data_IF_476492698701
#
_entry.id   IF_476492698701
#
_cell.length_a   1.000
_cell.length_b   1.000
_cell.length_c   1.000
_cell.angle_alpha   90.00
_cell.angle_beta   90.00
_cell.angle_gamma   90.00
#
_symmetry.space_group_name_H-M   'P 1'
#
loop_
_entity.id
_entity.type
_entity.pdbx_description
1 polymer ?
#
# COMPACT_ATOMS: atom_id res chain seq x y z
N UNK A 1 13.95 41.14 -30.29
CA UNK A 1 15.28 40.26 -30.15
C UNK A 1 16.10 39.72 -29.15
N UNK A 2 15.86 38.77 -28.79
CA UNK A 2 16.64 37.63 -27.81
C UNK A 2 15.72 37.88 -26.54
N UNK A 3 14.94 36.80 -26.40
CA UNK A 3 14.64 36.14 -24.48
C UNK A 3 15.77 35.07 -24.61
N UNK A 4 16.74 35.43 -23.29
CA UNK A 4 17.59 35.12 -22.79
C UNK A 4 16.96 33.59 -21.92
N UNK A 5 16.67 32.79 -22.51
CA UNK A 5 16.28 31.58 -21.69
C UNK A 5 17.32 30.48 -20.71
N UNK A 6 17.32 31.09 -19.64
CA UNK A 6 18.44 30.80 -18.70
C UNK A 6 17.89 29.45 -17.97
N UNK A 7 17.64 28.49 -18.65
CA UNK A 7 17.69 27.25 -18.00
C UNK A 7 19.41 26.48 -17.11
N UNK A 8 19.61 27.77 -16.25
CA UNK A 8 20.43 26.98 -15.62
C UNK A 8 20.78 25.52 -15.19
N UNK A 9 21.26 24.45 -16.01
CA UNK A 9 21.36 23.16 -15.84
C UNK A 9 21.70 22.82 -14.35
N UNK A 10 21.00 22.92 -13.46
CA UNK A 10 21.24 22.41 -12.01
C UNK A 10 22.05 21.26 -12.17
N UNK A 11 23.11 21.35 -11.43
CA UNK A 11 24.30 20.27 -11.51
C UNK A 11 23.82 19.18 -10.62
N UNK A 12 24.08 17.95 -11.25
CA UNK A 12 23.48 17.09 -10.42
C UNK A 12 24.26 16.56 -9.41
N UNK A 13 23.95 16.82 -8.29
CA UNK A 13 24.54 16.16 -7.33
C UNK A 13 25.34 14.74 -7.32
N UNK A 14 26.44 14.50 -6.95
CA UNK A 14 27.36 13.42 -6.92
C UNK A 14 26.20 12.41 -6.62
N UNK A 15 25.55 12.84 -5.07
CA UNK A 15 24.38 11.88 -4.64
C UNK A 15 23.62 11.32 -5.22
N UNK A 16 22.80 12.00 -6.60
CA UNK A 16 22.12 11.20 -7.25
C UNK A 16 22.55 10.30 -8.40
N UNK A 17 23.86 10.52 -8.45
CA UNK A 17 24.47 9.77 -9.58
C UNK A 17 24.98 8.36 -8.76
N UNK A 18 25.09 8.54 -7.58
CA UNK A 18 25.55 7.23 -6.59
C UNK A 18 24.68 6.07 -6.19
N UNK A 19 23.36 7.40 -6.52
CA UNK A 19 21.81 6.37 -5.42
C UNK A 19 21.76 4.85 -6.16
N UNK A 20 21.34 5.20 -7.40
CA UNK A 20 20.76 4.20 -8.41
C UNK A 20 21.82 3.00 -8.35
N UNK A 21 22.93 3.04 -8.04
CA UNK A 21 23.90 2.51 -8.59
C UNK A 21 23.83 1.39 -6.62
N UNK A 22 24.16 2.27 -5.67
CA UNK A 22 23.69 1.66 -4.61
C UNK A 22 22.56 0.89 -4.09
N UNK A 23 21.27 1.58 -4.94
CA UNK A 23 19.99 0.46 -5.05
C UNK A 23 20.33 -0.92 -5.57
N UNK A 24 20.37 -0.63 -6.60
CA UNK A 24 21.05 -1.60 -7.23
C UNK A 24 21.95 -3.26 -6.86
N UNK A 25 23.44 -2.59 -6.24
CA UNK A 25 24.14 -3.43 -5.42
C UNK A 25 23.88 -4.22 -3.73
N UNK A 26 23.07 -3.05 -3.78
CA UNK A 26 22.03 -3.60 -2.18
C UNK A 26 20.82 -5.16 -2.39
N UNK A 27 20.38 -4.25 -3.38
CA UNK A 27 18.97 -5.14 -4.28
C UNK A 27 20.17 -6.54 -4.56
N UNK A 28 20.94 -6.92 -5.29
CA UNK A 28 21.73 -7.84 -5.84
C UNK A 28 22.24 -8.65 -4.54
N UNK A 29 22.79 -7.61 -3.71
CA UNK A 29 23.53 -8.42 -2.13
C UNK A 29 22.39 -9.07 -1.37
N UNK A 30 20.94 -8.66 -1.26
CA UNK A 30 19.90 -9.16 -0.94
C UNK A 30 19.62 -10.24 -1.49
N UNK A 31 19.20 -10.28 -2.82
CA UNK A 31 18.94 -11.72 -3.61
C UNK A 31 19.88 -12.61 -3.50
N UNK A 32 21.07 -12.24 -3.91
CA UNK A 32 22.45 -13.72 -3.54
C UNK A 32 22.12 -13.86 -2.09
N UNK A 33 21.70 -13.26 -1.04
CA UNK A 33 22.07 -14.32 0.29
C UNK A 33 20.70 -14.80 0.30
N UNK A 34 19.58 -14.19 -0.36
CA UNK A 34 18.66 -15.19 0.13
C UNK A 34 18.46 -16.49 -1.72
N UNK A 35 18.85 -16.30 -2.22
CA UNK A 35 19.18 -17.57 -3.21
C UNK A 35 20.17 -18.14 -2.85
N UNK A 36 21.35 -18.25 -2.57
CA UNK A 36 22.80 -18.96 -2.03
C UNK A 36 22.31 -19.20 -0.60
N UNK A 37 22.04 -18.36 0.31
CA UNK A 37 22.41 -18.94 1.95
C UNK A 37 21.28 -18.25 2.33
N UNK A 38 19.99 -19.07 2.21
CA UNK A 38 18.59 -18.76 2.55
C UNK A 38 18.38 -18.52 4.19
N UNK A 39 18.53 -19.93 4.72
CA UNK A 39 19.12 -20.49 6.01
C UNK A 39 20.12 -19.75 6.95
N UNK A 40 20.78 -18.88 6.59
CA UNK A 40 21.70 -18.06 7.42
C UNK A 40 21.38 -16.88 7.89
N UNK A 41 20.38 -16.47 6.62
CA UNK A 41 19.82 -14.78 6.87
C UNK A 41 19.01 -14.63 8.30
N UNK A 42 18.78 -13.76 8.72
CA UNK A 42 18.55 -13.25 10.18
C UNK A 42 16.81 -13.05 9.78
N UNK A 43 15.96 -12.65 10.49
CA UNK A 43 14.48 -13.21 10.41
C UNK A 43 13.84 -11.50 9.57
N UNK A 44 14.98 -10.72 9.41
CA UNK A 44 14.45 -9.18 9.20
C UNK A 44 14.92 -8.75 7.55
N UNK A 45 15.89 -10.22 7.16
CA UNK A 45 16.25 -10.23 5.32
C UNK A 45 15.32 -10.85 4.21
N UNK A 46 15.26 -10.98 3.49
CA UNK A 46 14.37 -11.81 2.82
C UNK A 46 14.18 -12.80 2.82
N UNK A 47 13.35 -13.79 2.74
CA UNK A 47 12.98 -14.93 2.72
C UNK A 47 13.05 -15.32 1.89
N UNK A 48 11.67 -14.92 0.56
CA UNK A 48 11.92 -14.87 -1.20
C UNK A 48 12.21 -13.79 -1.42
N UNK A 49 13.28 -13.25 -2.41
CA UNK A 49 14.06 -11.84 -2.74
C UNK A 49 13.36 -11.23 -3.64
N UNK A 50 12.06 -10.54 -4.06
CA UNK A 50 11.72 -9.90 -4.97
C UNK A 50 11.82 -8.19 -5.65
N UNK A 51 12.51 -8.36 -6.53
CA UNK A 51 13.20 -7.60 -7.36
C UNK A 51 12.11 -6.05 -7.52
N UNK A 52 10.69 -6.91 -8.09
CA UNK A 52 9.73 -5.56 -8.24
C UNK A 52 9.78 -4.79 -6.96
N UNK A 53 9.02 -5.67 -6.02
CA UNK A 53 8.81 -5.38 -4.62
C UNK A 53 10.14 -4.22 -4.09
N UNK A 54 11.32 -4.45 -4.11
CA UNK A 54 12.48 -3.87 -3.71
C UNK A 54 12.82 -2.57 -4.39
N UNK A 55 12.37 -2.95 -5.45
CA UNK A 55 12.64 -1.57 -6.94
C UNK A 55 11.62 -0.38 -6.11
N UNK A 56 10.07 -0.96 -6.12
CA UNK A 56 9.10 -0.24 -6.18
C UNK A 56 9.46 0.79 -4.60
N UNK A 57 9.24 0.27 -3.68
CA UNK A 57 10.05 0.62 -2.24
C UNK A 57 11.18 1.51 -2.71
N UNK A 58 12.65 0.74 -2.53
CA UNK A 58 13.19 1.50 -2.88
C UNK A 58 13.43 3.21 -3.95
N UNK A 59 13.22 2.78 -4.92
CA UNK A 59 13.17 3.80 -6.10
C UNK A 59 11.94 5.10 -5.68
N UNK A 60 10.84 4.66 -5.21
CA UNK A 60 9.90 5.41 -4.33
C UNK A 60 10.25 6.28 -3.48
N UNK A 61 11.14 5.26 -2.35
CA UNK A 61 11.59 6.24 -1.48
C UNK A 61 12.93 7.52 -1.76
N UNK A 62 13.59 6.78 -2.75
CA UNK A 62 14.75 7.79 -3.27
C UNK A 62 14.11 8.31 -4.14
N UNK A 63 13.19 8.82 -4.77
CA UNK A 63 12.11 9.45 -5.67
C UNK A 63 11.94 10.79 -4.55
N UNK A 64 10.92 9.77 -3.63
CA UNK A 64 10.97 11.27 -2.52
C UNK A 64 11.36 11.60 -2.46
N UNK A 65 12.39 11.75 -1.41
CA UNK A 65 13.88 12.41 -0.76
C UNK A 65 14.67 12.97 -1.68
N UNK A 66 14.99 12.94 -3.10
CA UNK A 66 15.44 13.45 -4.36
C UNK A 66 14.53 15.30 -4.37
N UNK A 67 13.43 14.51 -4.34
CA UNK A 67 11.87 15.55 -4.66
C UNK A 67 12.20 16.68 -3.58
N UNK A 68 12.17 16.42 -2.09
CA UNK A 68 12.11 17.17 -1.06
C UNK A 68 13.33 18.06 -1.49
N UNK A 69 14.42 17.55 -1.66
CA UNK A 69 15.38 18.56 -2.36
C UNK A 69 15.30 19.68 -2.80
N UNK A 70 14.67 19.12 -4.21
CA UNK A 70 13.76 19.76 -5.08
C UNK A 70 12.98 20.66 -4.98
N UNK A 71 12.06 20.37 -4.05
CA UNK A 71 10.85 21.36 -3.96
C UNK A 71 11.47 22.62 -3.26
N UNK A 72 10.63 24.14 -3.56
CA UNK A 72 10.83 24.83 -1.88
C UNK A 72 10.36 24.69 -0.95
N UNK A 73 11.20 25.42 0.22
CA UNK A 73 10.59 24.88 1.58
C UNK A 73 9.17 24.93 1.59
N UNK A 74 8.45 25.88 1.25
CA UNK A 74 7.10 26.08 1.55
C UNK A 74 6.27 24.81 0.84
N UNK A 75 6.60 24.08 -0.58
CA UNK A 75 5.85 23.15 -0.98
C UNK A 75 6.05 21.35 -0.20
N UNK A 76 6.80 21.65 0.63
CA UNK A 76 7.45 20.38 0.91
C UNK A 76 6.06 19.87 1.78
N UNK A 77 5.99 18.45 1.86
CA UNK A 77 4.95 18.24 2.64
C UNK A 77 5.65 17.88 4.47
N UNK A 78 4.83 18.47 5.39
CA UNK A 78 5.07 18.24 6.78
C UNK A 78 5.82 17.11 7.44
N UNK A 79 6.44 17.08 8.45
CA UNK A 79 7.33 15.69 8.76
C UNK A 79 5.96 15.02 8.94
N UNK A 80 5.29 15.03 9.65
CA UNK A 80 4.10 13.46 9.66
C UNK A 80 4.07 13.05 8.44
N UNK A 81 3.52 13.81 7.26
CA UNK A 81 3.17 13.30 5.83
C UNK A 81 4.79 12.71 5.67
N UNK A 82 5.82 13.15 5.88
CA UNK A 82 7.22 12.71 5.35
C UNK A 82 7.02 10.91 6.37
N UNK A 83 6.97 11.06 7.62
CA UNK A 83 6.72 10.21 8.46
C UNK A 83 5.98 8.72 7.99
N UNK A 84 4.93 9.42 7.67
CA UNK A 84 3.68 8.27 7.15
C UNK A 84 4.07 7.64 5.83
N UNK A 85 4.31 8.73 4.99
CA UNK A 85 5.03 8.06 3.98
C UNK A 85 5.98 6.82 4.09
N UNK A 86 6.92 6.84 4.85
CA UNK A 86 8.16 6.30 5.45
C UNK A 86 7.84 4.98 5.77
N UNK A 87 7.15 5.15 6.95
CA UNK A 87 6.67 3.96 7.60
C UNK A 87 5.57 3.43 6.96
N UNK A 88 4.66 4.36 6.18
CA UNK A 88 4.12 2.78 4.94
C UNK A 88 4.94 2.16 3.91
N UNK A 89 6.02 2.23 3.55
CA UNK A 89 6.85 1.62 3.10
C UNK A 89 7.66 1.27 3.58
N UNK A 90 8.07 1.10 4.93
CA UNK A 90 8.67 0.31 5.95
C UNK A 90 8.08 -0.79 6.29
N UNK A 91 6.97 -0.79 6.68
CA UNK A 91 5.50 -1.69 6.98
C UNK A 91 5.29 -2.70 5.86
N UNK A 92 5.29 -1.92 4.58
CA UNK A 92 5.25 -2.74 2.99
C UNK A 92 6.39 -3.87 2.96
N UNK A 93 7.94 -3.31 3.13
CA UNK A 93 8.51 -4.24 3.16
C UNK A 93 8.92 -5.33 4.15
N UNK A 94 8.53 -4.96 5.60
CA UNK A 94 8.27 -5.82 6.44
C UNK A 94 7.77 -6.82 6.14
N UNK A 95 6.23 -6.79 5.88
CA UNK A 95 5.24 -7.89 5.07
C UNK A 95 5.42 -8.81 3.65
N UNK A 96 6.27 -7.69 3.23
CA UNK A 96 6.85 -8.66 1.97
C UNK A 96 8.33 -8.84 1.30
N UNK A 97 8.93 -8.58 2.33
CA UNK A 97 10.87 -8.61 1.70
C UNK A 97 11.13 -9.26 3.22
N UNK A 98 10.75 -9.77 4.16
CA UNK A 98 11.71 -10.39 5.28
C UNK A 98 10.66 -11.91 5.54
N UNK A 99 11.14 -12.48 6.44
CA UNK A 99 10.39 -13.86 6.79
C UNK A 99 9.47 -13.23 7.41
N UNK A 100 8.54 -12.76 7.48
CA UNK A 100 7.41 -12.38 7.91
C UNK A 100 6.53 -13.15 6.75
N UNK A 101 6.63 -13.17 5.79
CA UNK A 101 6.26 -13.81 4.07
C UNK A 101 6.17 -15.39 4.04
N UNK A 102 7.41 -16.07 4.98
CA UNK A 102 7.39 -17.65 5.17
C UNK A 102 6.17 -17.34 6.31
N UNK A 103 6.05 -16.91 7.23
CA UNK A 103 4.90 -16.82 8.49
C UNK A 103 3.83 -16.91 7.50
N UNK A 104 3.20 -15.70 6.60
CA UNK A 104 2.17 -15.97 6.06
C UNK A 104 2.29 -16.62 4.96
N UNK A 105 2.83 -17.57 4.23
CA UNK A 105 2.90 -18.86 3.70
C UNK A 105 2.37 -20.13 4.67
N UNK A 106 2.45 -20.07 5.58
CA UNK A 106 2.44 -21.01 7.17
C UNK A 106 1.04 -20.64 7.96
N UNK A 107 0.95 -19.93 7.73
CA UNK A 107 -0.55 -19.27 9.03
C UNK A 107 -1.42 -18.66 8.33
N UNK A 108 -2.80 -19.43 8.30
CA UNK A 108 -3.73 -18.45 7.87
C UNK A 108 -4.23 -17.05 8.61
N UNK A 109 -3.67 -16.83 9.46
CA UNK A 109 -4.23 -15.58 10.39
C UNK A 109 -2.83 -15.00 10.14
N UNK A 110 -1.58 -15.08 9.81
CA UNK A 110 -0.59 -14.23 9.84
C UNK A 110 -0.80 -13.95 8.31
N UNK A 111 -1.20 -14.42 7.46
CA UNK A 111 -1.48 -14.06 5.83
C UNK A 111 -2.72 -12.98 5.98
N UNK A 112 -3.06 -12.97 6.58
CA UNK A 112 -4.61 -11.90 6.84
C UNK A 112 -3.78 -10.86 7.33
N UNK A 113 -2.80 -11.11 8.10
CA UNK A 113 -2.01 -9.97 9.01
C UNK A 113 -1.09 -8.84 8.20
N UNK A 114 -0.31 -9.88 7.06
CA UNK A 114 -0.31 -9.64 5.95
C UNK A 114 -0.51 -8.50 4.66
N UNK A 115 -2.11 -8.96 4.97
CA UNK A 115 -2.89 -8.28 3.69
C UNK A 115 -3.56 -7.06 4.20
N UNK A 116 -4.07 -7.21 5.76
CA UNK A 116 -4.25 -5.82 6.49
C UNK A 116 -3.15 -4.83 6.56
N UNK A 117 -2.04 -5.62 6.59
CA UNK A 117 -1.11 -4.34 6.58
C UNK A 117 -0.44 -3.79 5.18
N UNK A 118 -0.81 -4.81 4.24
CA UNK A 118 -0.55 -4.43 3.16
C UNK A 118 -1.83 -3.57 2.51
N UNK A 119 -3.03 -3.88 2.21
CA UNK A 119 -4.17 -3.15 1.45
C UNK A 119 -4.93 -2.03 2.65
N UNK A 120 -4.74 -2.37 3.67
CA UNK A 120 -5.25 -0.81 4.65
C UNK A 120 -4.29 -0.55 5.43
N UNK A 121 -3.08 -0.81 6.69
CA UNK A 121 -2.73 -0.10 7.22
C UNK A 121 -1.44 0.88 6.42
N UNK A 122 -0.64 -0.12 5.37
CA UNK A 122 0.43 0.05 4.95
C UNK A 122 0.14 1.55 3.65
N UNK A 123 -0.93 0.82 2.85
CA UNK A 123 -1.51 1.48 2.07
C UNK A 123 -1.98 3.14 2.55
N UNK A 124 -3.17 2.97 3.65
CA UNK A 124 -3.33 4.21 4.14
C UNK A 124 -2.03 5.45 4.77
N UNK A 125 -1.01 4.37 4.92
CA UNK A 125 0.15 5.90 5.67
C UNK A 125 1.15 6.01 4.09
N UNK A 126 0.69 5.30 2.94
CA UNK A 126 1.64 6.37 2.11
C UNK A 126 0.43 6.51 1.08
N UNK A 127 -0.74 6.80 1.57
CA UNK A 127 -1.78 7.66 0.95
C UNK A 127 -1.63 8.85 2.04
N UNK A 128 -1.35 9.10 3.28
CA UNK A 128 -1.24 10.11 4.23
C UNK A 128 -0.38 10.68 3.58
N UNK A 129 1.04 10.40 3.49
CA UNK A 129 2.18 10.55 2.73
C UNK A 129 1.84 11.64 1.94
N UNK A 130 0.99 11.70 0.87
CA UNK A 130 0.95 12.45 -0.01
C UNK A 130 2.03 12.86 -0.96
N UNK A 131 3.06 11.87 -0.83
CA UNK A 131 3.88 11.51 -1.92
C UNK A 131 3.94 12.05 -2.96
N UNK A 132 2.91 11.83 -4.00
CA UNK A 132 2.94 12.28 -5.41
C UNK A 132 4.09 13.32 -6.30
N UNK A 133 3.44 14.50 -5.30
CA UNK A 133 4.35 15.81 -5.98
C UNK A 133 5.99 15.77 -5.30
N UNK A 134 5.88 14.88 -4.78
CA UNK A 134 7.60 14.81 -3.84
C UNK A 134 8.11 13.60 -5.41
N UNK A 135 7.78 12.66 -4.85
CA UNK A 135 8.36 11.49 -6.29
C UNK A 135 8.31 12.36 -7.30
N UNK A 136 7.67 12.72 -8.47
CA UNK A 136 7.56 13.51 -9.15
C UNK A 136 8.39 14.59 -9.67
N UNK A 137 8.79 15.42 -8.60
CA UNK A 137 9.90 16.53 -8.43
C UNK A 137 11.50 15.72 -8.71
N UNK A 138 11.44 14.46 -7.66
CA UNK A 138 12.74 14.18 -7.93
C UNK A 138 12.76 12.89 -8.66
N UNK A 139 11.77 12.36 -9.45
CA UNK A 139 11.47 11.00 -10.64
C UNK A 139 12.03 11.66 -11.60
N UNK A 140 12.44 10.94 -12.67
CA UNK A 140 12.41 11.06 -13.86
C UNK A 140 11.60 11.68 -14.81
N UNK A 141 11.78 12.38 -15.86
CA UNK A 141 11.13 13.57 -16.91
C UNK A 141 9.73 12.00 -17.41
N UNK A 142 10.55 11.36 -17.88
CA UNK A 142 9.55 10.15 -18.24
C UNK A 142 8.27 9.38 -16.98
N UNK A 143 8.45 9.94 -15.86
CA UNK A 143 7.72 9.30 -14.69
C UNK A 143 6.40 10.71 -14.95
N UNK A 144 7.14 11.64 -15.23
CA UNK A 144 6.05 12.62 -15.42
C UNK A 144 5.19 12.34 -16.62
N UNK A 145 5.57 12.12 -17.84
CA UNK A 145 5.21 11.66 -19.01
C UNK A 145 3.68 10.84 -18.77
N UNK A 146 4.67 9.69 -17.91
CA UNK A 146 3.54 8.28 -17.63
C UNK A 146 2.23 8.89 -17.01
N UNK A 147 2.60 9.48 -16.16
CA UNK A 147 1.40 10.38 -14.89
C UNK A 147 0.40 11.49 -15.68
N UNK A 148 1.27 12.10 -16.28
CA UNK A 148 0.76 13.24 -17.16
C UNK A 148 -0.33 12.45 -18.77
N UNK A 149 -0.02 11.02 -19.06
CA UNK A 149 -0.69 10.64 -19.80
C UNK A 149 -2.48 10.43 -19.70
N UNK A 150 -3.40 10.70 -20.95
CA UNK A 150 -4.55 10.70 -20.23
C UNK A 150 -5.19 9.70 -20.64
N UNK A 151 -4.29 8.66 -21.21
CA UNK A 151 -5.18 6.86 -20.60
C UNK A 151 -5.00 6.63 -19.08
N UNK A 152 -3.60 7.18 -18.48
CA UNK A 152 -3.44 6.52 -17.52
C UNK A 152 -4.14 7.68 -16.21
N UNK A 153 -4.64 8.65 -16.29
CA UNK A 153 -4.96 9.41 -16.12
C UNK A 153 -6.74 8.92 -16.33
N UNK A 154 -7.00 8.85 -17.29
CA UNK A 154 -8.96 8.68 -17.24
C UNK A 154 -8.69 6.80 -16.57
N UNK A 155 -7.82 6.22 -16.64
CA UNK A 155 -8.34 4.95 -16.30
C UNK A 155 -7.99 5.06 -14.53
N UNK A 156 -7.31 5.48 -13.84
CA UNK A 156 -7.35 5.87 -12.90
C UNK A 156 -8.46 6.52 -12.34
N UNK A 157 -9.34 7.32 -13.18
CA UNK A 157 -10.43 8.21 -12.89
C UNK A 157 -11.55 7.31 -12.58
N UNK A 158 -11.36 6.25 -13.77
CA UNK A 158 -12.68 4.78 -13.48
C UNK A 158 -12.38 4.41 -12.73
N UNK A 159 -10.95 3.99 -12.29
CA UNK A 159 -10.79 2.76 -11.07
C UNK A 159 -10.94 3.40 -9.64
N UNK A 160 -10.99 4.91 -9.60
CA UNK A 160 -11.64 5.27 -8.50
C UNK A 160 -12.32 6.25 -8.40
N UNK A 161 -13.52 6.25 -9.33
CA UNK A 161 -14.95 6.35 -9.43
C UNK A 161 -15.66 5.73 -8.36
N UNK A 162 -16.79 6.35 -7.31
CA UNK A 162 -16.58 5.40 -6.21
C UNK A 162 -17.21 4.65 -6.02
N UNK A 163 -18.08 4.15 -7.18
CA UNK A 163 -18.93 2.45 -6.92
C UNK A 163 -17.77 1.42 -7.47
N UNK A 164 -16.71 2.33 -8.43
CA UNK A 164 -15.57 0.86 -8.99
C UNK A 164 -14.70 1.06 -7.50
N UNK A 165 -14.59 1.87 -7.25
CA UNK A 165 -13.41 1.59 -6.24
C UNK A 165 -14.07 0.83 -4.79
N UNK A 166 -15.48 1.18 -4.19
CA UNK A 166 -15.86 0.06 -3.45
C UNK A 166 -15.67 -1.42 -4.32
N UNK A 167 -16.39 -1.76 -5.81
CA UNK A 167 -16.33 -2.69 -6.26
C UNK A 167 -15.26 -3.30 -5.80
N UNK A 168 -13.70 -2.65 -6.36
CA UNK A 168 -12.59 -3.17 -6.30
C UNK A 168 -12.28 -3.36 -4.56
N UNK A 169 -11.92 -2.55 -3.85
CA UNK A 169 -11.76 -2.92 -3.01
C UNK A 169 -12.17 -4.09 -2.10
N UNK A 170 -13.61 -4.33 -2.07
CA UNK A 170 -14.46 -5.15 -1.74
C UNK A 170 -14.69 -6.16 -2.37
N UNK A 171 -14.93 -6.11 -3.71
CA UNK A 171 -14.80 -7.73 -4.32
C UNK A 171 -13.26 -8.20 -4.57
N UNK A 172 -12.41 -7.49 -4.81
CA UNK A 172 -10.88 -8.16 -4.68
C UNK A 172 -10.44 -8.92 -3.54
N UNK A 173 -10.91 -8.29 -2.11
CA UNK A 173 -10.74 -8.77 -1.14
C UNK A 173 -11.62 -10.26 -1.08
N UNK A 174 -12.87 -10.16 -0.94
CA UNK A 174 -13.71 -11.43 -1.37
C UNK A 174 -12.90 -12.62 -2.18
N UNK A 175 -12.86 -12.00 -3.56
CA UNK A 175 -12.32 -12.76 -4.35
C UNK A 175 -11.30 -13.89 -3.79
N UNK A 176 -9.79 -12.95 -3.59
CA UNK A 176 -8.89 -13.77 -3.09
C UNK A 176 -9.13 -14.87 -1.58
N UNK A 177 -9.88 -14.43 -0.87
CA UNK A 177 -10.75 -15.35 0.09
C UNK A 177 -12.16 -16.37 -0.55
N UNK A 178 -12.38 -16.68 -1.55
CA UNK A 178 -12.39 -17.68 -1.98
C UNK A 178 -11.82 -19.00 -2.10
N UNK A 179 -12.38 -19.96 -0.77
CA UNK A 179 -11.43 -20.96 -0.99
C UNK A 179 -10.68 -21.67 -1.81
N UNK A 180 -11.55 -22.29 -2.85
CA UNK A 180 -10.36 -22.44 -4.17
C UNK A 180 -9.51 -21.64 -5.26
N UNK A 181 -9.76 -20.27 -4.77
CA UNK A 181 -9.09 -19.22 -5.15
C UNK A 181 -7.76 -19.01 -4.61
N UNK A 182 -8.15 -19.13 -3.06
CA UNK A 182 -6.95 -18.83 -2.14
C UNK A 182 -5.95 -19.99 -2.30
N UNK A 183 -6.21 -20.94 -2.22
CA UNK A 183 -5.70 -22.65 -2.39
C UNK A 183 -5.17 -22.58 -3.49
N UNK A 184 -5.47 -22.07 -4.85
CA UNK A 184 -4.69 -21.99 -5.90
C UNK A 184 -3.85 -20.76 -5.92
N UNK A 185 -3.85 -20.10 -5.39
CA UNK A 185 -3.09 -18.43 -5.28
C UNK A 185 -1.90 -19.11 -3.94
N UNK A 186 -2.08 -19.43 -3.20
CA UNK A 186 -1.07 -19.90 -2.27
C UNK A 186 0.04 -21.54 -2.94
N UNK A 187 -0.52 -22.15 -3.94
CA UNK A 187 0.29 -23.18 -4.51
C UNK A 187 1.23 -22.44 -5.47
N UNK A 188 0.89 -21.31 -6.46
CA UNK A 188 1.45 -21.28 -7.81
C UNK A 188 2.09 -19.41 -7.04
N UNK A 189 3.68 -19.26 -7.02
CA UNK A 189 4.28 -18.05 -6.59
C UNK A 189 4.09 -16.95 -7.42
N UNK A 190 3.18 -17.73 -8.77
CA UNK A 190 2.87 -16.09 -9.63
C UNK A 190 1.65 -15.90 -8.96
N UNK A 191 1.05 -16.63 -8.76
CA UNK A 191 -0.74 -16.08 -8.08
C UNK A 191 -0.41 -15.59 -6.85
N UNK A 192 0.29 -15.89 -6.09
CA UNK A 192 0.55 -15.34 -4.81
C UNK A 192 1.29 -13.95 -4.58
N UNK A 193 2.02 -13.43 -5.83
CA UNK A 193 3.07 -12.28 -5.98
C UNK A 193 1.06 -11.38 -6.52
N UNK A 194 0.75 -12.03 -7.31
CA UNK A 194 -0.97 -11.44 -8.30
C UNK A 194 -1.46 -10.87 -7.10
N UNK A 195 -1.66 -11.66 -6.32
CA UNK A 195 -2.47 -11.76 -5.25
C UNK A 195 -2.25 -10.01 -4.06
N UNK A 196 -0.64 -10.58 -3.83
CA UNK A 196 0.46 -9.52 -3.04
C UNK A 196 -0.26 -8.31 -3.54
N UNK A 197 0.62 -7.94 -4.97
CA UNK A 197 0.24 -6.77 -5.71
C UNK A 197 -1.09 -6.34 -5.93
N UNK A 198 -2.13 -7.14 -6.07
CA UNK A 198 -2.97 -6.44 -6.26
C UNK A 198 -4.13 -5.36 -5.18
N UNK A 199 -3.63 -6.29 -3.70
CA UNK A 199 -3.75 -5.71 -2.58
C UNK A 199 -3.07 -4.33 -2.40
N UNK A 200 -1.70 -4.70 -2.61
CA UNK A 200 -1.24 -2.98 -2.41
C UNK A 200 -1.39 -2.18 -3.48
N UNK A 201 -1.85 -2.28 -4.53
CA UNK A 201 -2.59 -1.01 -5.57
C UNK A 201 -3.43 -0.83 -5.08
N UNK A 202 -4.63 -1.63 -5.07
CA UNK A 202 -5.80 -1.54 -4.88
C UNK A 202 -6.06 -1.01 -3.44
N UNK A 203 -5.61 -0.96 -2.16
CA UNK A 203 -5.41 -0.59 -1.29
C UNK A 203 -4.89 1.31 -1.96
N UNK A 204 -3.68 0.90 -2.06
CA UNK A 204 -3.06 2.63 -2.88
C UNK A 204 -4.24 3.56 -3.08
N UNK A 205 -4.79 3.09 -4.07
CA UNK A 205 -5.73 3.13 -4.77
C UNK A 205 -7.01 4.01 -4.40
N UNK A 206 -7.40 2.82 -3.22
CA UNK A 206 -8.63 3.37 -2.67
C UNK A 206 -8.34 4.26 -1.53
N UNK A 207 -7.35 4.24 -0.60
CA UNK A 207 -7.07 5.38 0.18
C UNK A 207 -6.76 6.46 -0.18
N UNK A 208 -5.82 7.01 -1.24
CA UNK A 208 -5.73 8.14 -1.98
C UNK A 208 -6.42 9.02 -2.31
N UNK A 209 -7.84 8.46 -2.17
CA UNK A 209 -9.37 8.25 -2.68
C UNK A 209 -10.24 9.20 -1.55
N UNK A 210 -10.33 8.02 -0.58
CA UNK A 210 -10.49 8.48 0.74
C UNK A 210 -10.03 9.49 1.68
N UNK A 211 -8.87 9.90 1.77
CA UNK A 211 -7.96 10.33 2.66
C UNK A 211 -7.09 11.16 1.78
N UNK A 212 -7.97 12.02 0.63
CA UNK A 212 -7.05 13.16 -0.40
C UNK A 212 -7.32 14.30 0.50
N UNK A 213 -6.24 14.96 0.94
CA UNK A 213 -6.63 16.42 1.85
C UNK A 213 -7.00 17.40 0.75
N UNK A 214 -7.45 17.89 -0.20
CA UNK A 214 -7.59 18.48 -1.32
C UNK A 214 -8.85 19.00 -0.75
N UNK A 215 -9.43 20.17 -0.62
CA UNK A 215 -11.19 20.85 -0.38
C UNK A 215 -11.82 20.58 -1.55
N UNK A 216 -13.42 20.54 -1.56
CA UNK A 216 -14.76 20.24 -2.67
C UNK A 216 -14.33 21.16 -3.98
N UNK A 217 -14.11 20.03 -4.63
CA UNK A 217 -14.07 21.46 -6.05
C UNK A 217 -12.48 21.20 -6.76
N UNK A 218 -11.67 21.03 -6.12
CA UNK A 218 -10.53 20.64 -6.60
C UNK A 218 -10.13 18.83 -6.47
N UNK A 219 -10.57 18.01 -5.60
CA UNK A 219 -10.66 16.70 -5.49
C UNK A 219 -11.45 16.02 -6.32
N UNK A 220 -11.36 14.50 -6.48
CA UNK A 220 -12.22 14.22 -7.16
C UNK A 220 -13.60 13.86 -6.73
N UNK A 221 -14.11 13.95 -5.01
CA UNK A 221 -15.09 13.61 -4.77
C UNK A 221 -14.80 14.49 -3.60
N UNK A 222 -16.63 14.86 -2.99
CA UNK A 222 -17.28 15.47 -1.62
C UNK A 222 -16.78 15.19 -0.66
N UNK A 223 -16.50 15.40 0.40
CA UNK A 223 -16.19 14.84 1.67
C UNK A 223 -17.20 13.94 2.21
N UNK A 224 -18.38 13.95 1.82
CA UNK A 224 -19.61 13.34 2.26
C UNK A 224 -19.74 11.82 1.44
N UNK A 225 -19.56 11.98 0.30
CA UNK A 225 -19.14 10.48 -0.33
C UNK A 225 -17.68 9.88 -0.08
N UNK A 226 -16.28 10.47 0.42
CA UNK A 226 -15.49 9.89 0.81
C UNK A 226 -15.78 9.05 2.32
N UNK A 227 -16.68 9.98 3.26
CA UNK A 227 -17.16 9.49 4.29
C UNK A 227 -18.02 8.16 4.32
N UNK A 228 -18.69 7.95 3.00
CA UNK A 228 -19.55 7.40 2.79
C UNK A 228 -18.64 5.86 2.24
N UNK A 229 -17.44 5.84 1.33
CA UNK A 229 -16.58 5.13 1.17
C UNK A 229 -16.39 4.32 2.36
N UNK A 230 -15.81 5.32 3.26
CA UNK A 230 -15.09 4.67 3.77
C UNK A 230 -15.91 3.36 5.09
N UNK A 231 -17.08 4.16 5.15
CA UNK A 231 -18.14 3.06 5.91
C UNK A 231 -18.48 2.66 5.20
N UNK A 232 -19.29 2.22 3.89
CA UNK A 232 -19.29 1.23 3.20
C UNK A 232 -18.51 0.14 2.41
N UNK A 233 -17.08 0.30 3.11
CA UNK A 233 -16.08 -0.89 2.10
C UNK A 233 -16.03 -1.64 4.28
N UNK A 234 -16.94 -0.95 5.22
CA UNK A 234 -16.36 -1.70 6.52
C UNK A 234 -17.17 -2.46 6.96
N UNK A 235 -18.51 -2.77 6.26
CA UNK A 235 -19.65 -3.66 6.35
C UNK A 235 -19.11 -5.37 6.07
N UNK A 236 -18.91 -4.97 4.38
CA UNK A 236 -18.69 -6.39 4.04
C UNK A 236 -17.50 -7.10 4.64
N UNK A 237 -16.34 -6.47 4.88
CA UNK A 237 -15.44 -6.75 5.68
C UNK A 237 -15.69 -7.48 7.16
N UNK A 238 -16.65 -7.02 7.99
CA UNK A 238 -17.03 -8.06 9.19
C UNK A 238 -17.99 -9.03 8.82
N UNK A 239 -18.90 -8.95 7.57
CA UNK A 239 -19.38 -10.01 7.51
C UNK A 239 -18.74 -10.80 6.28
N UNK A 240 -18.03 -11.57 5.90
CA UNK A 240 -16.97 -12.20 5.54
C UNK A 240 -15.89 -12.74 6.36
N UNK A 241 -15.48 -11.72 7.44
CA UNK A 241 -14.38 -12.23 8.41
C UNK A 241 -15.54 -13.08 9.32
N UNK A 242 -16.82 -12.72 9.27
CA UNK A 242 -17.78 -12.85 10.85
C UNK A 242 -17.90 -14.67 10.05
N UNK A 243 -18.07 -14.97 9.10
CA UNK A 243 -18.65 -15.98 8.21
C UNK A 243 -17.39 -16.97 8.15
N UNK A 244 -16.18 -16.29 8.21
CA UNK A 244 -14.88 -17.18 8.46
C UNK A 244 -14.37 -17.77 10.11
N UNK A 245 -14.63 -16.79 10.75
CA UNK A 245 -14.58 -16.79 12.57
C UNK A 245 -15.38 -18.05 13.03
N UNK A 246 -16.84 -17.95 12.31
CA UNK A 246 -17.80 -18.71 12.98
C UNK A 246 -17.98 -20.11 11.63
N UNK A 247 -16.97 -20.27 11.18
CA UNK A 247 -16.95 -21.51 10.11
C UNK A 247 -16.19 -22.85 11.30
N UNK A 248 -17.03 -23.54 11.44
CA UNK A 248 -16.45 -24.74 12.36
C UNK A 248 -15.71 -25.78 11.73
N UNK A 249 -15.81 -25.67 10.56
CA UNK A 249 -14.29 -26.53 9.45
C UNK A 249 -13.70 -25.51 8.77
N UNK A 250 -12.74 -26.56 8.64
CA UNK A 250 -10.94 -25.93 7.45
C UNK A 250 -11.82 -25.30 6.25
N UNK A 251 -11.98 -24.00 5.68
CA UNK A 251 -12.32 -23.60 5.05
C UNK A 251 -10.92 -23.16 3.92
N UNK A 252 -9.14 -23.35 4.68
CA UNK A 252 -7.98 -22.85 3.86
C UNK A 252 -7.39 -24.01 3.90
N UNK A 253 -7.55 -25.44 3.38
CA UNK A 253 -7.02 -26.67 3.60
C UNK A 253 -5.34 -26.71 3.41
N UNK A 254 -4.65 -25.39 2.78
CA UNK A 254 -3.43 -24.71 2.09
C UNK A 254 -2.43 -25.06 3.25
N UNK A 255 -2.68 -24.82 4.30
CA UNK A 255 -1.95 -24.68 5.92
C UNK A 255 -1.52 -25.85 6.23
N UNK A 256 -2.77 -26.77 5.95
CA UNK A 256 -2.54 -27.99 6.03
C UNK A 256 -1.64 -29.22 5.48
N UNK A 257 -1.92 -28.98 4.12
CA UNK A 257 -0.57 -29.31 3.56
C UNK A 257 0.94 -29.47 3.59
N UNK A 258 0.88 -27.51 3.69
CA UNK A 258 1.97 -27.26 3.59
C UNK A 258 3.01 -27.48 5.13
N UNK A 259 2.06 -27.89 6.04
CA UNK A 259 2.27 -27.46 7.16
C UNK A 259 2.27 -26.40 8.14
N UNK A 260 1.90 -26.07 9.17
CA UNK A 260 1.68 -24.88 10.15
C UNK A 260 2.89 -24.66 11.00
N UNK A 261 3.46 -23.46 11.02
CA UNK A 261 4.07 -22.63 11.47
C UNK A 261 4.23 -22.72 12.96
N UNK A 262 3.07 -22.60 13.77
CA UNK A 262 2.62 -23.08 15.19
C UNK A 262 2.21 -24.28 15.12
N UNK A 263 2.93 -25.72 15.48
CA UNK A 263 1.96 -26.78 15.44
C UNK A 263 1.16 -26.86 15.52
N UNK A 264 0.60 -26.03 17.02
CA UNK A 264 -0.14 -26.15 18.29
C UNK A 264 -1.59 -25.60 18.13
N UNK A 265 -1.28 -25.18 16.57
CA UNK A 265 -2.59 -23.94 16.74
C UNK A 265 -3.44 -24.88 15.48
N UNK A 266 -4.34 -25.43 15.97
CA UNK A 266 -5.05 -26.13 15.02
C UNK A 266 -5.53 -25.45 13.97
N UNK A 267 -5.99 -25.84 12.47
CA UNK A 267 -6.70 -25.64 11.43
C UNK A 267 -7.87 -24.30 11.42
N UNK A 268 -8.60 -25.15 12.85
CA UNK A 268 -10.49 -24.15 12.59
C UNK A 268 -9.73 -22.95 13.79
N UNK A 269 -8.87 -22.97 14.59
CA UNK A 269 -8.46 -21.96 15.18
C UNK A 269 -7.47 -20.92 14.85
N UNK A 270 -6.78 -21.75 13.65
CA UNK A 270 -6.24 -20.56 12.28
C UNK A 270 -6.99 -19.73 11.87
N UNK A 271 -7.65 -20.39 11.20
CA UNK A 271 -9.04 -19.50 10.44
C UNK A 271 -9.29 -18.41 11.37
N UNK A 272 -9.97 -18.93 12.52
CA UNK A 272 -11.10 -18.07 13.18
C UNK A 272 -9.99 -16.84 13.98
N UNK A 273 -9.26 -16.83 13.96
CA UNK A 273 -7.67 -15.69 14.22
C UNK A 273 -7.84 -14.80 13.05
N UNK A 274 -7.50 -15.34 11.75
CA UNK A 274 -8.05 -14.67 10.31
C UNK A 274 -9.05 -14.21 10.36
N UNK A 275 -10.21 -14.66 10.53
CA UNK A 275 -11.28 -14.39 10.52
C UNK A 275 -11.67 -12.73 10.87
N UNK A 276 -10.98 -12.73 12.51
CA UNK A 276 -11.02 -11.51 13.98
C UNK A 276 -10.21 -10.83 12.60
N UNK A 277 -8.62 -11.10 12.69
CA UNK A 277 -8.30 -9.99 12.02
C UNK A 277 -8.75 -9.43 10.27
N UNK A 278 -9.39 -10.20 10.40
CA UNK A 278 -10.25 -9.68 8.69
C UNK A 278 -11.29 -8.58 8.85
N UNK A 279 -11.79 -8.10 9.93
CA UNK A 279 -12.71 -7.53 10.12
C UNK A 279 -12.25 -6.22 11.35
N UNK A 280 -11.91 -6.69 12.17
CA UNK A 280 -11.45 -5.86 13.66
C UNK A 280 -10.48 -4.58 12.97
N UNK A 281 -9.36 -5.27 12.86
CA UNK A 281 -8.25 -3.84 12.32
C UNK A 281 -8.83 -3.40 10.85
N UNK A 282 -9.24 -3.78 10.19
CA UNK A 282 -10.00 -3.13 9.26
C UNK A 282 -11.18 -1.62 9.31
N UNK A 283 -12.11 -2.89 9.84
CA UNK A 283 -12.92 -1.76 10.38
C UNK A 283 -12.60 -0.39 11.87
N UNK A 284 -11.60 -0.74 12.27
CA UNK A 284 -10.87 0.47 13.25
C UNK A 284 -10.25 1.32 11.60
N UNK A 285 -9.78 1.23 10.90
CA UNK A 285 -9.22 1.73 9.48
C UNK A 285 -10.20 2.65 8.99
N UNK A 286 -11.07 2.28 8.75
CA UNK A 286 -12.07 2.41 8.11
C UNK A 286 -12.59 3.92 9.28
N UNK A 287 -12.88 3.47 10.49
CA UNK A 287 -13.27 4.61 11.37
C UNK A 287 -12.16 5.67 11.67
N UNK A 288 -10.71 5.43 11.95
CA UNK A 288 -9.59 6.20 11.54
C UNK A 288 -9.97 7.05 10.19
N UNK A 289 -10.55 6.54 8.75
CA UNK A 289 -10.30 7.24 7.74
C UNK A 289 -11.38 8.81 7.78
N UNK A 290 -12.82 8.18 8.28
CA UNK A 290 -13.76 8.96 8.68
C UNK A 290 -13.71 9.73 9.48
N UNK A 291 -12.56 9.87 10.49
CA UNK A 291 -12.05 10.92 11.34
C UNK A 291 -11.20 11.72 10.81
N UNK A 292 -10.44 11.40 9.93
CA UNK A 292 -9.55 12.12 9.27
C UNK A 292 -10.58 13.02 8.08
N UNK A 293 -11.48 12.42 7.47
CA UNK A 293 -12.67 12.90 6.32
C UNK A 293 -13.28 14.03 6.91
N UNK A 294 -13.51 13.82 8.10
CA UNK A 294 -14.84 15.08 9.08
C UNK A 294 -13.58 16.03 9.19
N UNK A 295 -12.76 16.19 9.89
CA UNK A 295 -11.56 16.89 10.33
C UNK A 295 -10.90 17.76 9.14
N UNK A 296 -10.80 17.23 8.00
CA UNK A 296 -10.56 18.03 6.50
C UNK A 296 -11.73 19.04 6.16
N UNK A 297 -13.11 18.51 6.24
CA UNK A 297 -14.09 19.18 6.04
C UNK A 297 -14.73 20.26 6.87
N UNK A 298 -14.30 20.21 7.88
CA UNK A 298 -14.12 21.23 9.33
C UNK A 298 -13.02 22.50 9.11
N UNK A 299 -11.74 21.80 8.49
CA UNK A 299 -11.07 22.77 8.51
C UNK A 299 -11.12 23.26 7.36
N UNK A 300 -11.84 23.00 5.93
CA UNK A 300 -12.26 23.44 4.80
C UNK A 300 -13.68 24.76 5.12
N UNK A 301 -14.69 24.05 6.16
CA UNK A 301 -15.35 24.89 6.72
C UNK A 301 -14.64 26.73 7.32
N UNK A 302 -14.15 26.12 8.25
CA UNK A 302 -13.25 27.29 8.96
C UNK A 302 -12.88 28.49 7.81
N UNK A 303 -11.72 27.82 7.21
CA UNK A 303 -11.15 28.77 5.90
C UNK A 303 -12.36 29.29 5.68
N UNK A 304 -13.59 28.98 4.85
CA UNK A 304 -14.14 29.68 4.32
C UNK A 304 -15.32 30.61 5.17
N UNK A 305 -14.78 30.57 5.95
CA UNK A 305 -16.13 31.68 7.24
C UNK A 305 -14.74 32.75 7.52
N UNK A 306 -13.32 32.05 7.60
CA UNK A 306 -12.16 33.27 7.86
C UNK A 306 -12.21 34.34 6.48
N UNK A 307 -13.00 34.16 5.42
CA UNK A 307 -12.72 34.57 3.95
C UNK A 307 -13.84 35.32 3.68
N UNK A 308 -14.96 35.76 4.59
CA UNK A 308 -16.10 36.05 4.60
C UNK A 308 -16.28 37.46 5.44
#
# INVERSE_FOLDING_TARGET
MKTSDGRTAAAVSRGDVLAPGLIAVLGAALWAGSTFVPTSLPFFLPYEFSWLIYLAISVSGYWFLRGLRRMPADDRPPVWRRAAFFAGLALLWTVTQTQFEFLAQRMFFTNRLQHVAMHHVGAMLVALGWAGPAILAGGPDWLRRIVGNRYLRSTVSVVQHPAVAVLLFVGLFYFWLIPPVHFRAMLDPVLYQVMNWSMVVDGILFWTLVVDPRPTGVARVSYGVRAALAIGVMFPQIVLGALITFAERDLFPYYAFCGRYFPSIGAVADQQIGGIVIWIPPAMMSVIALLIVVRNMMREQDAKHLSR
#
